data_IF_377487888263
#
_entry.id   IF_377487888263
#
_cell.length_a   1.000
_cell.length_b   1.000
_cell.length_c   1.000
_cell.angle_alpha   90.00
_cell.angle_beta   90.00
_cell.angle_gamma   90.00
#
_symmetry.space_group_name_H-M   'P 1'
#
loop_
_entity.id
_entity.type
_entity.pdbx_description
1 polymer ?
#
# COMPACT_ATOMS: atom_id res chain seq x y z
N UNK A 1 15.95 -43.05 -37.79
CA UNK A 1 14.46 -42.79 -37.13
C UNK A 1 15.11 -42.30 -35.70
N UNK A 2 15.22 -43.24 -35.13
CA UNK A 2 15.54 -42.99 -33.41
C UNK A 2 16.19 -41.87 -32.91
N UNK A 3 17.95 -41.08 -33.41
CA UNK A 3 18.51 -40.21 -33.33
C UNK A 3 17.32 -38.39 -33.44
N UNK A 4 16.67 -38.97 -34.86
CA UNK A 4 15.79 -37.77 -35.12
C UNK A 4 14.74 -37.50 -34.06
N UNK A 5 13.72 -38.54 -33.37
CA UNK A 5 12.80 -38.41 -32.33
C UNK A 5 13.64 -38.15 -31.23
N UNK A 6 14.77 -38.50 -30.97
CA UNK A 6 15.15 -38.18 -29.20
C UNK A 6 15.87 -36.95 -29.97
N UNK A 7 16.58 -36.28 -30.79
CA UNK A 7 16.38 -34.91 -30.65
C UNK A 7 15.23 -33.89 -30.35
N UNK A 8 14.41 -34.74 -31.01
CA UNK A 8 12.91 -33.96 -31.14
C UNK A 8 12.11 -33.55 -29.60
N UNK A 9 12.09 -34.95 -29.29
CA UNK A 9 12.09 -34.84 -27.66
C UNK A 9 12.74 -34.27 -26.72
N UNK A 10 14.14 -34.27 -26.92
CA UNK A 10 14.93 -33.21 -25.93
C UNK A 10 14.59 -31.70 -26.29
N UNK A 11 14.28 -31.26 -27.61
CA UNK A 11 14.17 -30.20 -27.86
C UNK A 11 12.51 -29.62 -27.31
N UNK A 12 12.07 -30.26 -26.71
CA UNK A 12 10.41 -30.49 -26.70
C UNK A 12 10.78 -29.77 -25.21
N UNK A 13 11.43 -31.06 -24.76
CA UNK A 13 11.60 -30.78 -22.72
C UNK A 13 12.13 -29.38 -22.85
N UNK A 14 13.72 -29.42 -23.51
CA UNK A 14 14.30 -27.53 -23.58
C UNK A 14 13.18 -26.80 -23.38
N UNK A 15 12.41 -26.87 -24.12
CA UNK A 15 11.03 -25.60 -24.45
C UNK A 15 10.22 -25.48 -23.50
N UNK A 16 9.79 -26.63 -22.63
CA UNK A 16 9.15 -26.75 -21.95
C UNK A 16 9.85 -26.27 -20.43
N UNK A 17 11.01 -26.55 -20.19
CA UNK A 17 11.85 -26.04 -19.14
C UNK A 17 11.89 -24.53 -18.91
N UNK A 18 12.16 -23.80 -20.23
CA UNK A 18 12.25 -22.56 -20.42
C UNK A 18 11.34 -21.46 -20.32
N UNK A 19 9.83 -22.06 -20.46
CA UNK A 19 8.99 -21.42 -20.01
C UNK A 19 8.44 -21.22 -18.38
N UNK A 20 9.37 -21.86 -17.60
CA UNK A 20 9.38 -21.53 -15.83
C UNK A 20 10.36 -20.46 -15.36
N UNK A 21 9.46 -19.18 -16.58
CA UNK A 21 10.33 -17.80 -16.03
C UNK A 21 8.91 -17.45 -14.78
N UNK A 22 9.07 -18.11 -13.25
CA UNK A 22 8.30 -17.65 -12.32
C UNK A 22 8.27 -16.12 -12.40
N UNK A 23 6.57 -15.90 -13.06
CA UNK A 23 6.30 -14.18 -12.50
C UNK A 23 6.71 -13.59 -10.87
N UNK A 24 7.36 -12.65 -10.96
CA UNK A 24 8.20 -12.21 -9.88
C UNK A 24 7.18 -12.12 -8.81
N UNK A 25 7.07 -13.03 -8.17
CA UNK A 25 5.96 -12.65 -6.80
C UNK A 25 6.08 -11.08 -5.72
N UNK A 26 7.08 -10.56 -6.78
CA UNK A 26 7.51 -9.22 -5.95
C UNK A 26 6.65 -7.96 -5.91
N UNK A 27 5.86 -7.73 -5.31
CA UNK A 27 4.85 -6.72 -4.97
C UNK A 27 5.49 -5.12 -4.34
N UNK A 28 5.31 -4.29 -4.92
CA UNK A 28 5.73 -3.02 -4.31
C UNK A 28 5.29 -2.46 -3.45
N UNK A 29 5.68 -2.21 -2.99
CA UNK A 29 4.61 -0.93 -1.44
C UNK A 29 4.78 0.41 -1.57
N UNK A 30 4.33 1.23 -1.63
CA UNK A 30 4.54 2.94 -1.01
C UNK A 30 4.04 3.08 -0.02
N UNK A 31 5.00 3.37 0.98
CA UNK A 31 3.71 3.82 1.91
C UNK A 31 4.43 5.42 2.99
N UNK A 32 4.08 6.30 3.48
CA UNK A 32 4.27 7.53 4.20
C UNK A 32 4.46 6.57 6.10
N UNK A 33 5.58 7.70 6.63
CA UNK A 33 5.46 6.72 7.73
C UNK A 33 4.67 7.54 8.78
N UNK A 34 4.05 6.16 9.26
CA UNK A 34 2.81 6.63 10.36
C UNK A 34 3.30 5.45 11.52
N UNK A 35 3.22 6.42 12.58
CA UNK A 35 3.71 5.82 13.64
C UNK A 35 2.87 4.47 14.44
N UNK A 36 2.98 3.37 14.82
CA UNK A 36 2.46 2.08 15.10
C UNK A 36 1.59 1.43 13.44
N UNK A 37 2.07 2.59 12.69
CA UNK A 37 1.12 1.86 11.79
C UNK A 37 2.30 1.13 10.63
N UNK A 38 3.05 1.63 10.14
CA UNK A 38 4.27 1.20 9.01
C UNK A 38 5.70 2.68 9.50
N UNK A 39 6.74 2.10 10.13
CA UNK A 39 8.01 2.77 9.80
C UNK A 39 9.17 2.39 10.51
N UNK A 40 10.00 2.43 10.77
CA UNK A 40 11.68 1.74 10.86
C UNK A 40 11.74 2.23 12.78
N UNK A 41 11.58 0.73 13.02
CA UNK A 41 11.91 0.88 14.71
C UNK A 41 12.85 -0.08 14.80
N UNK A 42 14.17 0.39 15.51
CA UNK A 42 15.26 0.08 15.64
C UNK A 42 16.29 -0.65 14.47
N UNK A 43 16.21 -0.56 13.65
CA UNK A 43 16.46 -0.60 12.04
C UNK A 43 16.00 -1.72 10.99
N UNK A 44 14.66 -1.57 11.22
CA UNK A 44 13.59 -2.44 10.36
C UNK A 44 12.60 -1.98 10.38
N UNK A 45 11.86 -2.34 8.75
CA UNK A 45 10.24 -1.91 8.98
C UNK A 45 9.44 -2.04 10.13
N UNK A 46 8.44 -2.02 10.38
CA UNK A 46 7.32 -2.49 11.70
C UNK A 46 6.20 -1.44 11.54
N UNK A 47 5.09 -2.64 12.10
CA UNK A 47 3.81 -2.05 12.78
C UNK A 47 2.93 -2.73 12.09
N UNK A 48 1.37 -2.12 12.11
CA UNK A 48 0.48 -2.80 12.19
C UNK A 48 0.17 -3.54 10.45
N UNK A 49 0.44 -2.52 9.51
CA UNK A 49 0.19 -2.59 8.14
C UNK A 49 1.57 -3.64 7.73
N UNK A 50 2.33 -3.84 8.13
CA UNK A 50 3.73 -4.67 7.94
C UNK A 50 3.25 -5.88 8.47
N UNK A 51 2.93 -6.27 9.61
CA UNK A 51 2.75 -7.42 9.95
C UNK A 51 1.15 -8.19 9.20
N UNK A 52 0.20 -7.20 8.59
CA UNK A 52 -0.93 -7.75 7.75
C UNK A 52 -0.35 -8.31 6.18
N UNK A 53 0.79 -7.07 5.98
CA UNK A 53 1.06 -7.88 4.63
C UNK A 53 2.03 -8.67 4.74
N UNK A 54 2.52 -9.15 5.74
CA UNK A 54 2.97 -10.52 6.32
C UNK A 54 2.54 -11.86 6.38
N UNK A 55 1.07 -11.21 7.10
CA UNK A 55 -0.05 -11.96 6.52
C UNK A 55 -0.32 -13.06 5.31
N UNK A 56 -0.22 -11.60 4.17
CA UNK A 56 -1.18 -11.88 3.53
C UNK A 56 0.00 -12.72 2.51
N UNK A 57 1.66 -12.74 3.21
CA UNK A 57 2.50 -13.00 2.41
C UNK A 57 1.86 -14.70 2.36
N UNK A 58 2.32 -15.03 3.73
CA UNK A 58 1.93 -16.74 4.00
C UNK A 58 0.31 -17.17 3.20
N UNK A 59 -0.42 -16.61 2.83
CA UNK A 59 -1.36 -17.07 1.75
C UNK A 59 -1.37 -16.85 0.53
N UNK A 60 -0.48 -16.10 -0.10
CA UNK A 60 0.19 -15.76 -1.59
C UNK A 60 1.24 -16.21 -2.01
N UNK A 61 2.07 -16.44 -0.96
CA UNK A 61 3.74 -16.22 -1.36
C UNK A 61 4.38 -15.41 -2.09
N UNK A 62 3.56 -13.83 -1.99
CA UNK A 62 4.20 -12.61 -2.46
C UNK A 62 5.57 -12.49 -1.60
N UNK A 63 6.76 -11.72 -1.66
CA UNK A 63 7.47 -10.82 -1.41
C UNK A 63 7.43 -9.77 -1.75
N UNK A 64 7.62 -8.48 -0.53
CA UNK A 64 7.44 -7.37 -0.72
C UNK A 64 8.71 -6.01 -0.97
N UNK A 65 8.81 -5.40 -1.72
CA UNK A 65 9.64 -4.66 -1.94
C UNK A 65 9.01 -3.02 -1.40
N UNK A 66 9.43 -2.47 -0.06
CA UNK A 66 8.60 -1.31 0.71
C UNK A 66 9.35 0.10 0.12
N UNK A 67 8.96 0.83 -0.32
CA UNK A 67 9.24 2.19 -0.87
C UNK A 67 8.85 3.71 -0.08
N UNK A 68 9.64 4.10 0.92
CA UNK A 68 8.70 5.09 1.34
C UNK A 68 8.99 6.71 0.86
N UNK A 69 8.03 7.43 1.59
CA UNK A 69 7.76 8.25 0.95
C UNK A 69 6.80 9.32 1.13
N UNK A 70 6.41 10.57 0.86
CA UNK A 70 5.21 11.70 1.24
C UNK A 70 3.94 10.74 1.10
N UNK A 71 3.03 10.83 1.81
CA UNK A 71 1.63 10.32 1.28
C UNK A 71 1.26 10.75 -0.62
N UNK A 72 1.63 11.91 -0.35
CA UNK A 72 1.46 12.29 -2.27
C UNK A 72 2.43 11.73 -3.21
N UNK A 73 3.65 11.31 -3.01
CA UNK A 73 4.08 10.58 -3.54
C UNK A 73 4.00 9.48 -4.00
N UNK A 74 3.15 8.55 -2.29
CA UNK A 74 2.84 7.14 -2.53
C UNK A 74 1.80 7.22 -3.51
N UNK A 75 0.50 7.79 -3.39
CA UNK A 75 -0.33 7.75 -4.80
C UNK A 75 0.05 8.10 -5.69
N UNK A 76 1.11 9.12 -6.05
CA UNK A 76 1.75 9.36 -7.53
C UNK A 76 2.26 7.85 -8.10
N UNK A 77 3.31 7.23 -7.35
CA UNK A 77 3.76 6.06 -7.62
C UNK A 77 2.81 4.96 -7.80
N UNK A 78 1.61 5.21 -7.54
CA UNK A 78 0.68 3.73 -7.51
C UNK A 78 0.18 4.00 -8.61
N UNK A 79 -0.44 5.47 -9.49
CA UNK A 79 -0.92 5.80 -10.18
C UNK A 79 -0.11 5.67 -11.35
N UNK A 80 1.16 5.60 -11.43
CA UNK A 80 1.73 6.08 -12.49
C UNK A 80 2.97 4.10 -12.80
N UNK A 81 2.48 3.35 -11.59
CA UNK A 81 2.42 2.11 -11.85
C UNK A 81 4.33 1.91 -11.41
N UNK A 82 4.75 2.62 -10.23
CA UNK A 82 5.91 2.80 -10.04
C UNK A 82 5.82 1.93 -8.41
N UNK A 83 4.63 1.71 -8.13
CA UNK A 83 4.38 0.98 -6.85
C UNK A 83 3.02 0.21 -7.38
N UNK A 84 2.96 -1.58 -6.32
CA UNK A 84 1.69 -1.57 -6.81
C UNK A 84 0.37 -1.57 -5.98
N UNK A 85 0.74 -1.16 -4.60
CA UNK A 85 -0.26 -0.69 -3.75
C UNK A 85 0.34 0.30 -2.67
N UNK A 86 -0.33 0.89 -2.30
CA UNK A 86 -0.06 2.27 -1.01
C UNK A 86 -1.16 1.87 0.48
N UNK A 87 -0.80 1.77 1.41
CA UNK A 87 -1.47 1.92 2.66
C UNK A 87 -1.42 3.17 3.66
N UNK A 88 -2.06 3.31 4.64
CA UNK A 88 -3.56 3.41 4.60
C UNK A 88 -3.93 4.19 3.83
N UNK A 89 -4.86 3.68 2.97
CA UNK A 89 -5.45 4.83 2.39
C UNK A 89 -7.08 4.56 2.43
N UNK A 90 -7.81 5.77 3.00
CA UNK A 90 -9.09 6.07 2.87
C UNK A 90 -10.39 5.79 1.71
N UNK A 91 -10.91 5.58 1.50
CA UNK A 91 -12.15 5.62 0.33
C UNK A 91 -12.44 7.05 0.35
N UNK A 92 -12.88 7.46 -0.83
CA UNK A 92 -13.18 8.56 -1.98
C UNK A 92 -13.70 8.39 -3.55
N UNK A 93 -14.96 8.70 -3.23
CA UNK A 93 -15.08 8.87 -5.23
C UNK A 93 -14.06 9.21 -6.06
N UNK A 94 -13.04 10.47 -5.32
CA UNK A 94 -12.32 11.32 -5.79
C UNK A 94 -11.07 10.39 -6.26
N UNK A 95 -10.73 9.54 -5.64
CA UNK A 95 -9.45 8.67 -5.69
C UNK A 95 -10.26 7.16 -6.10
N UNK A 96 -11.32 6.64 -6.36
CA UNK A 96 -12.11 5.59 -6.64
C UNK A 96 -11.70 5.92 -8.14
N UNK A 97 -11.61 6.95 -8.86
CA UNK A 97 -11.33 7.35 -10.44
C UNK A 97 -10.38 7.16 -10.66
N UNK A 98 -9.27 7.14 -9.90
CA UNK A 98 -7.83 6.45 -10.11
C UNK A 98 -6.97 5.50 -9.65
N UNK A 99 -7.89 5.23 -8.73
CA UNK A 99 -7.21 3.93 -8.02
C UNK A 99 -8.35 2.83 -7.46
N UNK A 100 -7.95 1.41 -7.27
CA UNK A 100 -9.24 0.59 -7.14
C UNK A 100 -8.50 0.08 -5.46
N UNK A 101 -9.53 0.10 -4.50
CA UNK A 101 -9.56 -0.32 -3.15
C UNK A 101 -10.30 -1.68 -2.98
N UNK A 102 -9.38 -2.26 -1.76
CA UNK A 102 -9.56 -3.43 -1.75
C UNK A 102 -11.57 -3.26 -1.04
N UNK A 103 -11.96 -4.75 -1.09
CA UNK A 103 -13.64 -4.91 -0.87
C UNK A 103 -14.11 -4.68 0.84
N UNK A 104 -12.60 -5.32 1.39
CA UNK A 104 -12.76 -5.07 2.97
C UNK A 104 -11.67 -3.82 3.53
N UNK A 105 -12.31 -3.18 4.70
CA UNK A 105 -11.19 -2.09 4.98
C UNK A 105 -10.27 -2.83 6.06
N UNK A 106 -9.33 -2.55 5.93
CA UNK A 106 -7.81 -3.40 6.34
C UNK A 106 -7.85 -2.62 8.01
N UNK A 107 -8.30 -1.18 8.13
CA UNK A 107 -8.26 -0.87 9.07
C UNK A 107 -9.54 0.57 9.35
N UNK A 108 -10.44 0.29 10.39
CA UNK A 108 -11.11 1.41 11.25
C UNK A 108 -10.35 2.49 11.78
N UNK A 109 -10.21 3.83 10.97
CA UNK A 109 -9.99 5.10 11.72
C UNK A 109 -11.06 5.90 11.88
N UNK A 110 -10.77 6.96 13.10
CA UNK A 110 -11.75 7.90 13.00
C UNK A 110 -10.87 8.79 12.98
N UNK A 111 -11.16 10.27 11.77
CA UNK A 111 -10.88 11.37 11.68
C UNK A 111 -11.56 12.54 13.35
N UNK A 112 -10.39 13.06 13.51
CA UNK A 112 -10.15 13.85 14.74
C UNK A 112 -9.87 15.35 14.59
N UNK A 113 -10.83 16.36 15.11
CA UNK A 113 -9.83 17.52 14.58
C UNK A 113 -9.47 18.07 16.46
N UNK A 114 -7.84 18.25 16.20
CA UNK A 114 -7.13 18.43 16.72
C UNK A 114 -6.95 20.10 17.29
N UNK A 115 -7.06 20.36 18.52
CA UNK A 115 -6.61 22.60 19.29
C UNK A 115 -6.25 22.56 19.91
N UNK A 116 -5.42 23.67 20.15
CA UNK A 116 -4.59 24.01 21.35
C UNK A 116 -5.35 24.18 22.66
N UNK A 117 -5.30 23.25 24.00
CA UNK A 117 -5.46 22.86 24.69
C UNK A 117 -6.36 24.65 25.72
N UNK A 118 -5.49 25.50 25.44
CA UNK A 118 -5.60 26.90 25.18
C UNK A 118 -6.93 27.83 24.69
N UNK A 119 -7.27 26.64 23.44
CA UNK A 119 -8.13 27.44 22.83
C UNK A 119 -10.00 27.17 23.50
N UNK A 120 -10.34 28.01 24.03
CA UNK A 120 -11.71 27.89 24.57
C UNK A 120 -13.12 28.25 23.50
N UNK A 121 -12.35 28.74 22.55
CA UNK A 121 -13.95 28.65 21.21
C UNK A 121 -13.91 27.79 20.64
N UNK A 122 -13.24 26.71 20.39
CA UNK A 122 -14.11 25.29 20.02
C UNK A 122 -14.38 24.37 21.27
N UNK A 123 -15.73 24.29 20.82
CA UNK A 123 -16.61 23.41 21.39
C UNK A 123 -16.90 22.13 20.93
N UNK A 124 -16.58 20.83 22.02
CA UNK A 124 -16.53 19.89 21.42
C UNK A 124 -18.16 19.20 21.35
N UNK A 125 -18.20 18.43 19.48
CA UNK A 125 -19.64 18.41 19.16
C UNK A 125 -20.14 19.86 18.75
N UNK A 126 -19.52 20.90 18.62
CA UNK A 126 -19.99 22.16 18.38
C UNK A 126 -19.93 22.41 16.62
N UNK A 127 -19.87 21.84 15.99
CA UNK A 127 -19.35 22.26 14.42
C UNK A 127 -19.24 23.68 13.64
N UNK A 128 -20.09 24.17 14.92
CA UNK A 128 -20.60 25.70 14.24
C UNK A 128 -19.39 26.28 15.05
N UNK A 129 -19.30 26.30 16.02
CA UNK A 129 -17.61 26.42 16.72
C UNK A 129 -16.63 26.21 15.96
N UNK A 130 -16.26 26.13 14.52
CA UNK A 130 -15.35 25.91 13.49
C UNK A 130 -15.23 26.96 12.55
N UNK A 131 -16.43 27.90 12.40
CA UNK A 131 -17.03 28.60 11.53
C UNK A 131 -15.97 29.68 11.67
N UNK A 132 -14.96 29.92 10.26
CA UNK A 132 -14.17 30.81 10.10
C UNK A 132 -12.50 30.70 10.70
N UNK A 133 -12.56 29.39 11.48
CA UNK A 133 -11.06 28.70 11.89
C UNK A 133 -10.66 28.40 10.76
N UNK A 134 -8.91 28.36 10.81
CA UNK A 134 -8.55 27.90 9.83
C UNK A 134 -8.03 26.42 9.86
N UNK A 135 -8.03 25.52 9.14
CA UNK A 135 -8.12 23.97 9.57
C UNK A 135 -6.45 23.68 8.79
N UNK A 136 -5.45 23.17 9.44
CA UNK A 136 -4.29 22.30 8.95
C UNK A 136 -4.66 21.30 8.49
N UNK A 137 -4.16 20.34 7.26
CA UNK A 137 -4.51 19.06 6.71
C UNK A 137 -3.54 18.85 5.93
N UNK A 138 -3.23 17.46 6.28
CA UNK A 138 -1.84 16.62 5.21
C UNK A 138 -2.54 16.98 3.78
N UNK A 139 -1.74 17.43 3.23
CA UNK A 139 -1.44 17.55 1.81
C UNK A 139 -1.93 16.07 1.19
N UNK A 140 -2.73 15.71 0.29
CA UNK A 140 -3.25 14.66 -0.38
C UNK A 140 -4.38 14.00 0.27
N UNK A 141 -4.75 14.03 1.47
CA UNK A 141 -5.67 13.65 2.55
C UNK A 141 -7.29 13.93 2.18
#
# INVERSE_FOLDING_TARGET
MLKRILTAVLMLFVLLVVNSAGASNTVRIAYSDIDNFVGIKEGRLAGYGVALFDAIAEHTGWTYEYKSGSWEQCLEWVKNGEADFTFPAQYSEQRAADFLFSRQNCILDFAAIYTSGTNSDILYQDYQSLQGKRLGMIKGN
#
